data_IF_954218873580
#
_entry.id   IF_954218873580
#
_cell.length_a   1.000
_cell.length_b   1.000
_cell.length_c   1.000
_cell.angle_alpha   90.00
_cell.angle_beta   90.00
_cell.angle_gamma   90.00
#
_symmetry.space_group_name_H-M   'P 1'
#
loop_
_entity.id
_entity.type
_entity.pdbx_description
1 polymer ?
#
# COMPACT_ATOMS: atom_id res chain seq x y z
N UNK A 1 -15.50 43.09 -18.31
CA UNK A 1 -13.49 42.40 -18.66
C UNK A 1 -13.37 41.26 -18.04
N UNK A 2 -13.81 40.06 -18.38
CA UNK A 2 -13.55 39.09 -17.26
C UNK A 2 -12.95 38.90 -15.75
N UNK A 3 -14.21 38.65 -15.52
CA UNK A 3 -14.23 38.10 -14.04
C UNK A 3 -13.88 36.76 -14.23
N UNK A 4 -12.76 36.21 -13.02
CA UNK A 4 -12.55 34.63 -12.84
C UNK A 4 -13.26 34.63 -11.17
N UNK A 5 -14.37 34.53 -10.94
CA UNK A 5 -14.50 33.80 -10.10
C UNK A 5 -14.23 32.57 -9.32
N UNK A 6 -13.76 32.15 -9.04
CA UNK A 6 -13.24 30.92 -8.27
C UNK A 6 -14.04 30.47 -7.09
N UNK A 7 -15.13 29.91 -7.93
CA UNK A 7 -16.34 28.66 -7.22
C UNK A 7 -15.57 27.59 -6.35
N UNK A 8 -15.85 27.94 -4.93
CA UNK A 8 -15.53 26.68 -3.74
C UNK A 8 -16.30 26.24 -3.87
N UNK A 9 -16.22 24.71 -4.05
CA UNK A 9 -17.18 23.47 -3.23
C UNK A 9 -17.09 23.96 -2.11
N UNK A 10 -18.43 24.49 -1.43
CA UNK A 10 -18.93 24.21 -0.22
C UNK A 10 -19.81 22.68 -0.01
N UNK A 11 -19.15 21.72 0.56
CA UNK A 11 -19.63 20.53 0.97
C UNK A 11 -20.01 20.16 2.19
N UNK A 12 -21.58 20.58 2.69
CA UNK A 12 -21.86 20.43 4.04
C UNK A 12 -22.04 19.24 4.41
N UNK A 13 -21.21 18.66 4.66
CA UNK A 13 -21.18 17.07 5.69
C UNK A 13 -22.29 17.16 6.83
N UNK A 14 -23.51 16.82 7.08
CA UNK A 14 -24.07 16.74 8.11
C UNK A 14 -23.62 16.17 8.99
N UNK A 15 -23.48 16.14 10.35
CA UNK A 15 -23.14 15.28 11.37
C UNK A 15 -24.03 14.37 12.02
N UNK A 16 -24.25 13.02 11.10
CA UNK A 16 -24.17 12.09 11.96
C UNK A 16 -23.61 10.96 12.92
N UNK A 17 -23.81 11.41 14.06
CA UNK A 17 -23.26 10.23 15.32
C UNK A 17 -23.64 9.17 15.13
N UNK A 18 -22.59 8.51 14.28
CA UNK A 18 -22.70 7.14 14.09
C UNK A 18 -20.99 6.45 14.68
N UNK A 19 -21.36 6.55 16.24
CA UNK A 19 -20.55 5.62 16.94
C UNK A 19 -20.20 4.22 16.61
N UNK A 20 -20.06 3.73 15.71
CA UNK A 20 -19.49 2.71 15.06
C UNK A 20 -18.64 1.60 16.13
N UNK A 21 -19.08 1.62 17.28
CA UNK A 21 -18.08 0.27 17.91
C UNK A 21 -18.22 -0.62 17.26
N UNK A 22 -17.45 -1.24 16.57
CA UNK A 22 -16.63 -2.54 16.21
C UNK A 22 -16.35 -3.32 17.26
N UNK A 23 -17.37 -3.99 17.38
CA UNK A 23 -16.98 -4.97 18.72
C UNK A 23 -16.66 -6.28 18.05
N UNK A 24 -15.33 -6.47 18.01
CA UNK A 24 -14.41 -7.59 17.80
C UNK A 24 -14.23 -8.49 18.84
N UNK A 25 -15.72 -8.96 19.38
CA UNK A 25 -16.14 -10.19 20.23
C UNK A 25 -15.70 -11.52 19.87
N UNK A 26 -14.33 -11.36 19.97
CA UNK A 26 -13.60 -13.08 19.67
C UNK A 26 -12.49 -12.86 20.76
N UNK A 27 -12.78 -13.06 21.75
CA UNK A 27 -12.01 -14.15 23.01
C UNK A 27 -11.10 -13.71 23.20
N UNK A 28 -10.19 -12.98 24.27
CA UNK A 28 -8.53 -12.75 24.53
C UNK A 28 -8.48 -14.00 25.38
N UNK A 29 -7.88 -15.14 25.10
CA UNK A 29 -6.81 -15.84 25.13
C UNK A 29 -5.44 -15.15 24.40
N UNK A 30 -4.99 -14.34 25.95
CA UNK A 30 -3.33 -14.15 25.57
C UNK A 30 -2.90 -15.36 25.56
N UNK A 31 -2.24 -15.62 24.66
CA UNK A 31 -0.93 -16.70 24.47
C UNK A 31 -0.16 -15.33 23.90
N UNK A 32 0.85 -14.59 24.56
CA UNK A 32 1.85 -13.52 23.89
C UNK A 32 2.65 -14.69 23.90
N UNK A 33 2.89 -14.34 22.07
CA UNK A 33 3.74 -14.87 21.42
C UNK A 33 4.89 -14.43 21.66
N UNK A 34 5.87 -14.88 22.18
CA UNK A 34 7.20 -14.11 22.55
C UNK A 34 8.15 -13.98 21.39
N UNK A 35 7.97 -13.65 20.32
CA UNK A 35 8.45 -13.95 18.91
C UNK A 35 9.50 -12.61 19.16
N UNK A 36 8.81 -11.39 19.74
CA UNK A 36 8.87 -9.85 19.72
C UNK A 36 10.12 -9.63 20.76
N UNK A 37 10.66 -11.01 21.35
CA UNK A 37 11.79 -10.72 22.61
C UNK A 37 12.60 -11.52 22.28
N UNK A 38 12.68 -12.65 20.38
CA UNK A 38 13.58 -13.24 19.86
C UNK A 38 14.53 -12.06 19.20
N UNK A 39 16.33 -12.28 19.89
CA UNK A 39 16.90 -11.78 19.33
C UNK A 39 17.32 -11.85 17.85
N UNK A 40 17.55 -10.70 16.80
CA UNK A 40 17.79 -10.91 15.39
C UNK A 40 18.35 -12.54 14.94
N UNK A 41 18.87 -12.89 15.76
CA UNK A 41 20.30 -13.93 15.71
C UNK A 41 19.68 -15.40 15.88
N UNK A 42 18.60 -15.59 16.10
CA UNK A 42 17.86 -16.31 16.28
C UNK A 42 16.63 -16.64 14.86
N UNK A 43 16.68 -16.04 14.34
CA UNK A 43 15.99 -16.29 12.96
C UNK A 43 16.40 -17.04 11.68
N UNK A 44 17.49 -17.36 11.62
CA UNK A 44 17.91 -17.92 10.93
C UNK A 44 17.93 -19.40 10.38
N UNK A 45 17.07 -19.51 9.54
CA UNK A 45 16.59 -20.92 8.85
C UNK A 45 17.81 -21.13 8.10
N UNK A 46 18.75 -21.36 8.66
CA UNK A 46 20.20 -22.17 8.12
C UNK A 46 21.42 -22.31 9.23
N UNK A 47 21.43 -23.64 9.34
CA UNK A 47 22.43 -23.67 10.26
C UNK A 47 23.97 -23.70 9.97
N UNK A 48 24.09 -23.08 9.12
CA UNK A 48 25.10 -22.56 8.03
C UNK A 48 25.76 -21.03 8.41
N UNK A 49 24.99 -20.38 9.26
CA UNK A 49 25.03 -19.11 8.99
C UNK A 49 26.16 -19.00 10.44
N UNK A 50 26.23 -19.58 11.10
CA UNK A 50 26.79 -19.18 12.78
C UNK A 50 28.31 -19.54 12.43
N UNK A 51 28.56 -19.76 11.31
CA UNK A 51 30.46 -20.40 11.13
C UNK A 51 31.14 -19.04 10.45
N UNK A 52 30.16 -17.13 10.65
CA UNK A 52 31.04 -16.21 10.52
C UNK A 52 31.78 -16.18 11.50
N UNK A 53 33.39 -17.03 11.48
CA UNK A 53 34.48 -16.12 11.62
C UNK A 53 34.96 -15.05 11.33
N UNK A 54 35.44 -14.00 12.42
CA UNK A 54 35.77 -12.43 11.77
C UNK A 54 36.97 -12.71 12.57
N UNK A 55 37.79 -12.76 10.49
CA UNK A 55 39.25 -13.05 10.68
C UNK A 55 39.36 -11.69 9.69
N UNK A 56 40.69 -11.39 10.18
CA UNK A 56 41.21 -10.33 9.18
C UNK A 56 41.60 -11.06 7.94
N UNK A 57 40.52 -11.35 6.65
CA UNK A 57 40.56 -11.75 5.58
C UNK A 57 42.19 -10.88 4.93
N UNK A 58 43.01 -12.02 4.68
CA UNK A 58 43.89 -11.44 4.22
C UNK A 58 44.34 -10.90 2.84
N UNK A 59 43.08 -10.72 1.92
CA UNK A 59 43.04 -10.01 0.66
C UNK A 59 41.75 -9.96 1.02
N UNK A 60 41.13 -8.06 0.51
CA UNK A 60 40.28 -7.98 -0.10
C UNK A 60 39.08 -8.56 -1.04
N UNK A 61 37.99 -8.82 -0.80
CA UNK A 61 37.11 -9.55 -1.92
C UNK A 61 37.32 -8.27 -2.85
N UNK A 62 37.70 -9.26 -3.93
CA UNK A 62 37.49 -7.86 -5.37
C UNK A 62 35.78 -7.48 -5.77
N UNK A 63 35.23 -6.36 -5.29
CA UNK A 63 34.13 -5.68 -5.62
C UNK A 63 33.78 -6.04 -7.20
N UNK A 64 33.15 -6.42 -8.00
CA UNK A 64 32.63 -6.01 -8.73
C UNK A 64 32.17 -5.26 -9.30
N UNK A 65 32.72 -4.38 -10.59
CA UNK A 65 32.24 -3.21 -10.69
C UNK A 65 30.65 -3.24 -11.02
N UNK A 66 29.81 -2.38 -10.72
CA UNK A 66 28.74 -2.04 -11.33
C UNK A 66 28.10 -1.87 -12.83
N UNK A 67 28.01 -2.56 -13.60
CA UNK A 67 27.69 -2.50 -14.78
C UNK A 67 26.26 -2.92 -15.33
N UNK A 68 25.60 -2.79 -14.22
CA UNK A 68 23.40 -3.17 -14.38
C UNK A 68 22.75 -1.77 -14.66
N UNK A 69 22.25 -1.78 -15.67
CA UNK A 69 21.34 -0.30 -15.99
C UNK A 69 21.16 0.29 -14.79
N UNK A 70 21.45 1.71 -14.77
CA UNK A 70 20.43 2.45 -13.01
C UNK A 70 19.57 3.82 -14.10
N UNK A 71 18.77 4.11 -12.72
CA UNK A 71 18.08 5.45 -13.27
C UNK A 71 16.52 4.74 -13.61
N UNK A 72 16.09 5.94 -13.97
CA UNK A 72 14.83 6.11 -14.56
C UNK A 72 14.94 5.38 -15.98
N UNK A 73 13.44 3.63 -15.94
CA UNK A 73 13.57 3.56 -16.78
C UNK A 73 13.26 4.50 -18.75
N UNK A 74 13.81 3.73 -19.59
CA UNK A 74 14.10 4.23 -21.06
C UNK A 74 13.18 5.21 -21.30
N UNK A 75 11.80 3.99 -21.05
CA UNK A 75 10.69 4.88 -21.45
C UNK A 75 9.90 6.39 -20.44
N UNK A 76 10.72 6.39 -19.57
CA UNK A 76 10.40 7.81 -18.75
C UNK A 76 11.06 8.59 -19.24
N UNK A 77 12.25 8.72 -19.40
CA UNK A 77 12.78 9.71 -20.05
C UNK A 77 12.80 10.11 -21.76
N UNK A 78 12.39 8.88 -22.65
CA UNK A 78 11.29 9.27 -23.70
C UNK A 78 10.35 10.13 -23.60
N UNK A 79 9.24 10.60 -21.84
CA UNK A 79 8.47 10.85 -22.29
C UNK A 79 8.26 12.62 -22.99
N UNK A 80 7.54 13.09 -24.01
CA UNK A 80 8.03 14.34 -23.81
C UNK A 80 6.98 15.32 -22.85
N UNK A 81 7.47 15.94 -21.97
CA UNK A 81 7.04 17.10 -21.02
C UNK A 81 6.27 16.55 -20.34
N UNK A 82 6.13 15.69 -19.50
CA UNK A 82 5.34 14.45 -18.29
C UNK A 82 5.52 15.53 -17.36
N UNK A 83 4.17 15.75 -17.29
CA UNK A 83 3.44 16.42 -15.76
C UNK A 83 3.59 15.18 -14.57
N UNK A 84 3.73 16.27 -13.61
CA UNK A 84 3.90 15.38 -12.24
C UNK A 84 2.52 14.16 -12.07
N UNK A 85 1.12 14.31 -12.77
CA UNK A 85 0.32 13.83 -13.31
C UNK A 85 0.74 12.49 -14.03
N UNK A 86 1.90 13.01 -15.10
CA UNK A 86 1.76 11.84 -15.88
C UNK A 86 2.84 10.75 -15.13
N UNK A 87 3.73 11.06 -14.66
CA UNK A 87 4.54 10.13 -14.20
C UNK A 87 3.59 9.38 -12.23
N UNK A 88 2.78 9.97 -11.97
CA UNK A 88 1.67 9.20 -10.88
C UNK A 88 0.89 8.96 -11.64
N UNK A 89 0.29 8.59 -12.81
CA UNK A 89 -0.20 7.45 -13.71
C UNK A 89 0.96 6.18 -13.94
N UNK A 90 1.94 6.17 -13.96
CA UNK A 90 2.71 4.51 -14.28
C UNK A 90 3.08 4.30 -12.93
N UNK A 91 2.94 4.73 -11.37
CA UNK A 91 2.67 4.42 -9.90
C UNK A 91 1.38 3.74 -10.10
N UNK A 92 0.34 4.44 -9.79
CA UNK A 92 -1.49 4.51 -9.58
C UNK A 92 -1.88 4.22 -11.36
N UNK A 93 -1.38 2.71 -11.72
CA UNK A 93 -1.80 2.48 -12.94
C UNK A 93 -3.49 2.13 -12.92
N UNK A 94 -4.34 1.87 -14.21
CA UNK A 94 -5.30 1.94 -14.52
C UNK A 94 -5.66 0.67 -13.80
N UNK A 95 -4.85 -0.35 -13.67
CA UNK A 95 -4.78 -1.44 -12.96
C UNK A 95 -4.87 -1.31 -11.59
N UNK A 96 -4.39 -0.96 -11.08
CA UNK A 96 -4.26 -0.42 -9.52
C UNK A 96 -5.76 0.21 -9.16
N UNK A 97 -6.18 0.88 -10.16
CA UNK A 97 -7.33 1.71 -9.74
C UNK A 97 -8.78 0.96 -10.07
N UNK A 98 -8.51 0.07 -11.01
CA UNK A 98 -9.60 -0.91 -11.37
C UNK A 98 -9.36 -1.52 -10.01
N UNK A 99 -8.44 -2.66 -9.56
CA UNK A 99 -8.18 -2.97 -8.30
C UNK A 99 -9.16 -2.49 -7.31
N UNK A 100 -9.02 -1.09 -6.76
CA UNK A 100 -9.08 -0.37 -5.16
C UNK A 100 -10.76 -0.35 -6.14
N UNK A 101 -11.18 0.19 -7.09
CA UNK A 101 -13.06 0.49 -7.45
C UNK A 101 -13.65 -0.90 -7.15
N UNK A 102 -12.91 -2.19 -7.47
CA UNK A 102 -13.57 -3.79 -7.53
C UNK A 102 -13.84 -3.62 -6.11
N UNK A 103 -12.32 -3.69 -4.97
CA UNK A 103 -12.47 -4.28 -4.13
C UNK A 103 -13.72 -3.44 -3.25
N UNK A 104 -13.89 -2.39 -2.94
CA UNK A 104 -14.75 -1.27 -2.91
C UNK A 104 -15.71 -1.47 -2.84
N UNK A 105 -16.36 -1.63 -4.29
CA UNK A 105 -17.56 -2.12 -4.88
C UNK A 105 -18.28 -3.09 -4.01
N UNK A 106 -17.43 -4.16 -4.18
CA UNK A 106 -17.77 -5.80 -3.82
C UNK A 106 -17.42 -5.69 -2.01
N UNK A 107 -17.10 -4.86 -1.32
CA UNK A 107 -17.51 -4.45 -0.37
C UNK A 107 -18.80 -4.13 0.14
N UNK A 108 -18.70 -3.22 -0.41
CA UNK A 108 -20.03 -1.93 -0.60
C UNK A 108 -20.99 -3.36 -0.70
N UNK A 109 -21.19 -4.31 -1.60
CA UNK A 109 -22.40 -4.79 -1.61
C UNK A 109 -21.84 -6.12 -0.50
N UNK A 110 -21.47 -6.25 -0.26
CA UNK A 110 -20.89 -7.11 1.06
C UNK A 110 -21.14 -6.29 2.20
N UNK A 111 -21.75 -5.47 2.32
CA UNK A 111 -22.34 -4.75 4.06
C UNK A 111 -23.86 -4.59 3.74
N UNK A 112 -24.27 -4.01 1.99
CA UNK A 112 -25.57 -3.95 1.58
C UNK A 112 -26.62 -5.53 2.43
N UNK A 113 -25.33 -6.28 1.70
CA UNK A 113 -25.65 -7.65 2.10
C UNK A 113 -26.50 -8.14 3.31
N UNK A 114 -25.12 -7.95 4.70
CA UNK A 114 -25.76 -7.80 5.82
C UNK A 114 -25.89 -7.46 6.49
N UNK A 115 -26.25 -5.83 6.55
CA UNK A 115 -26.77 -4.89 7.27
C UNK A 115 -28.13 -3.55 7.02
N UNK A 116 -27.56 -3.98 5.30
CA UNK A 116 -29.42 -3.20 4.42
C UNK A 116 -28.49 -1.72 4.35
N UNK A 117 -27.31 -1.68 4.73
CA UNK A 117 -26.52 -0.23 4.46
C UNK A 117 -26.80 -0.08 2.80
N UNK A 118 -27.55 0.99 2.29
CA UNK A 118 -27.63 1.04 1.29
C UNK A 118 -25.83 1.73 0.20
N UNK A 119 -25.43 1.83 -0.49
CA UNK A 119 -24.74 2.45 -1.23
C UNK A 119 -24.95 2.48 -2.41
N UNK A 120 -23.57 3.21 -3.31
CA UNK A 120 -23.73 3.65 -4.69
C UNK A 120 -22.07 3.29 -5.00
N UNK A 121 -22.14 2.90 -6.18
CA UNK A 121 -20.78 1.60 -6.78
C UNK A 121 -19.80 2.78 -6.78
N UNK A 122 -18.43 2.88 -6.23
CA UNK A 122 -17.98 4.12 -7.00
C UNK A 122 -17.39 3.48 -8.56
N UNK A 123 -16.41 4.42 -8.96
CA UNK A 123 -15.98 4.38 -10.29
C UNK A 123 -14.19 4.88 -10.51
N UNK A 124 -13.88 4.88 -11.46
CA UNK A 124 -12.10 5.14 -11.78
C UNK A 124 -11.95 6.61 -11.38
N UNK A 125 -13.09 7.50 -12.50
CA UNK A 125 -13.05 9.18 -11.83
C UNK A 125 -13.22 9.35 -10.36
N UNK A 126 -14.20 8.84 -9.82
CA UNK A 126 -14.20 9.10 -8.39
C UNK A 126 -13.30 8.27 -7.34
N UNK A 127 -12.63 7.37 -7.70
CA UNK A 127 -12.05 6.77 -6.82
C UNK A 127 -10.22 8.21 -7.16
N UNK A 128 -9.66 8.72 -8.83
CA UNK A 128 -8.97 9.53 -8.93
C UNK A 128 -9.44 10.55 -8.49
N UNK A 129 -10.45 11.00 -7.53
CA UNK A 129 -11.01 12.40 -7.28
C UNK A 129 -10.57 11.98 -5.81
N UNK A 130 -10.69 11.38 -5.23
CA UNK A 130 -10.49 10.84 -3.86
C UNK A 130 -8.72 10.94 -3.66
N UNK A 131 -7.92 9.82 -4.45
CA UNK A 131 -7.06 10.29 -4.36
C UNK A 131 -6.09 11.47 -5.03
N UNK A 132 -6.52 12.20 -5.67
CA UNK A 132 -6.24 13.90 -5.83
C UNK A 132 -6.62 14.87 -4.64
N UNK A 133 -7.87 14.56 -3.79
CA UNK A 133 -7.82 14.98 -2.79
C UNK A 133 -7.33 14.52 -1.59
N UNK A 134 -7.11 13.77 -1.40
CA UNK A 134 -6.03 13.39 -0.47
C UNK A 134 -4.54 13.29 -0.56
N UNK A 135 -3.57 13.46 -1.74
CA UNK A 135 -2.52 13.98 -2.26
C UNK A 135 -2.92 15.93 -1.70
N UNK A 136 -4.02 16.29 -2.22
CA UNK A 136 -3.66 17.76 -1.68
C UNK A 136 -4.24 18.47 0.00
N UNK A 137 -4.77 17.26 0.38
CA UNK A 137 -4.59 17.03 1.89
C UNK A 137 -4.15 16.71 2.83
N UNK A 138 -3.14 15.69 2.28
CA UNK A 138 -1.82 14.94 3.08
C UNK A 138 -1.30 15.88 4.28
N UNK A 139 -1.25 16.86 3.93
CA UNK A 139 -0.73 17.82 4.95
C UNK A 139 -1.98 17.98 6.03
N UNK A 140 -2.86 17.74 6.71
CA UNK A 140 -4.19 18.05 7.16
C UNK A 140 -4.87 16.90 8.17
N UNK A 141 -4.17 15.47 8.18
CA UNK A 141 -4.02 14.56 9.34
C UNK A 141 -6.03 13.82 9.60
N UNK A 142 -6.67 14.53 8.03
CA UNK A 142 -7.89 13.43 8.22
C UNK A 142 -8.14 11.66 7.51
N UNK A 143 -6.76 10.64 8.16
CA UNK A 143 -6.32 9.17 7.42
C UNK A 143 -7.53 8.82 7.95
N UNK A 144 -7.97 8.71 9.45
CA UNK A 144 -9.25 7.58 9.62
C UNK A 144 -10.41 7.16 8.65
N UNK A 145 -11.35 8.10 7.79
CA UNK A 145 -11.78 8.44 7.32
C UNK A 145 -11.36 7.85 5.99
N UNK A 146 -10.55 8.07 5.74
CA UNK A 146 -10.14 7.35 4.78
C UNK A 146 -10.03 6.16 4.49
N UNK A 147 -9.45 5.67 5.16
CA UNK A 147 -9.21 4.16 5.33
C UNK A 147 -10.50 3.62 5.70
N UNK A 148 -11.62 4.11 6.08
CA UNK A 148 -12.65 3.37 6.40
C UNK A 148 -13.96 2.99 4.67
N UNK A 149 -13.00 3.59 3.89
CA UNK A 149 -13.70 3.81 2.55
C UNK A 149 -13.02 2.40 1.72
N UNK A 150 -11.78 3.07 1.23
CA UNK A 150 -11.15 2.24 0.63
C UNK A 150 -10.79 0.45 1.43
N UNK A 151 -10.85 -0.95 0.14
CA UNK A 151 -11.18 -2.34 0.49
C UNK A 151 -10.73 -2.01 -0.39
N UNK A 152 -8.80 -3.31 -0.35
CA UNK A 152 -8.33 -3.62 -1.07
C UNK A 152 -8.64 -5.33 -1.27
N UNK A 153 -8.85 -5.87 -0.63
CA UNK A 153 -9.12 -7.39 -0.75
C UNK A 153 -10.20 -7.80 -0.16
N UNK A 154 -10.98 -8.98 -1.18
CA UNK A 154 -12.03 -9.65 -0.52
C UNK A 154 -11.77 -10.24 0.93
N UNK A 155 -12.64 -9.95 2.13
CA UNK A 155 -12.68 -10.10 3.35
C UNK A 155 -13.42 -11.41 3.54
N UNK A 156 -13.95 -12.05 2.64
CA UNK A 156 -14.62 -13.38 2.55
C UNK A 156 -13.59 -15.08 2.60
N UNK A 157 -12.55 -13.98 1.59
CA UNK A 157 -11.41 -15.26 1.71
C UNK A 157 -10.60 -14.98 2.49
N UNK A 158 -10.16 -14.20 3.54
CA UNK A 158 -9.14 -14.19 4.47
C UNK A 158 -9.13 -15.17 4.60
N UNK A 159 -7.66 -15.95 5.34
CA UNK A 159 -7.71 -17.44 5.45
C UNK A 159 -8.07 -17.08 7.14
N UNK A 160 -8.35 -17.86 8.04
CA UNK A 160 -8.50 -17.86 9.36
C UNK A 160 -6.56 -17.52 10.00
N UNK A 161 -6.46 -17.14 11.41
CA UNK A 161 -5.35 -17.00 11.90
C UNK A 161 -4.32 -18.01 12.00
N UNK A 162 -5.36 -19.61 12.38
CA UNK A 162 -4.72 -20.94 12.56
C UNK A 162 -4.51 -21.64 11.28
N UNK A 163 -4.63 -21.28 10.13
CA UNK A 163 -4.35 -21.75 9.14
C UNK A 163 -3.01 -21.41 8.60
N UNK A 164 -2.23 -22.33 8.01
CA UNK A 164 -0.81 -22.39 7.51
C UNK A 164 -0.81 -21.24 6.43
N UNK A 165 -1.89 -20.75 5.52
CA UNK A 165 -2.28 -19.78 4.31
C UNK A 165 -2.00 -18.25 5.34
N UNK A 166 -2.17 -18.65 6.43
CA UNK A 166 -2.10 -16.62 7.08
C UNK A 166 -2.06 -15.82 7.03
N UNK A 167 -1.76 -14.66 6.78
CA UNK A 167 -0.76 -13.58 6.01
C UNK A 167 -1.84 -12.55 6.61
N UNK A 168 -0.70 -11.83 7.61
CA UNK A 168 -1.39 -10.61 8.19
C UNK A 168 -1.57 -9.82 7.36
N UNK A 169 -0.40 -8.95 5.96
CA UNK A 169 -0.83 -8.22 4.74
C UNK A 169 -2.22 -8.43 4.18
N UNK A 170 -2.37 -9.66 3.92
CA UNK A 170 -3.79 -10.00 3.31
C UNK A 170 -4.02 -9.37 2.49
N UNK A 171 -5.08 -7.93 2.98
CA UNK A 171 -5.96 -7.29 2.73
C UNK A 171 -5.20 -6.17 2.01
N UNK A 172 -3.98 -5.89 2.12
CA UNK A 172 -3.07 -4.91 1.15
C UNK A 172 -2.58 -5.60 0.41
N UNK A 173 -1.35 -7.17 0.46
CA UNK A 173 -0.95 -7.57 -0.31
C UNK A 173 -1.26 -7.65 -1.83
N UNK A 174 -2.55 -7.84 -2.19
CA UNK A 174 -2.50 -7.53 -3.96
C UNK A 174 -2.11 -6.36 -4.09
N UNK A 175 -2.27 -5.15 -3.55
CA UNK A 175 -2.12 -3.69 -4.05
C UNK A 175 -0.39 -3.70 -4.12
N UNK A 176 0.05 -3.71 -3.05
CA UNK A 176 1.69 -3.69 -2.54
C UNK A 176 2.13 -4.36 -3.80
N UNK A 177 1.74 -5.64 -3.85
CA UNK A 177 2.50 -6.48 -5.26
C UNK A 177 2.50 -5.31 -6.80
N UNK A 178 1.27 -4.89 -6.18
CA UNK A 178 1.17 -4.50 -8.18
C UNK A 178 1.80 -2.81 -7.66
N UNK A 179 1.81 -2.13 -7.09
CA UNK A 179 2.62 -1.05 -6.49
C UNK A 179 4.08 -1.30 -7.17
N UNK A 180 4.78 -2.48 -6.21
CA UNK A 180 6.01 -2.93 -6.22
C UNK A 180 6.96 -2.86 -7.50
N UNK A 181 5.41 -4.01 -8.27
CA UNK A 181 5.68 -4.04 -10.36
C UNK A 181 5.95 -2.96 -10.58
N UNK A 182 4.81 -2.05 -10.57
CA UNK A 182 5.33 -0.69 -11.11
C UNK A 182 6.37 0.04 -10.69
N UNK A 183 6.94 0.50 -9.47
CA UNK A 183 8.51 0.83 -9.93
C UNK A 183 9.25 0.24 -9.70
N UNK A 184 9.77 -1.09 -10.06
CA UNK A 184 10.68 -1.80 -10.31
C UNK A 184 10.54 -1.64 -11.64
N UNK A 185 9.28 -1.71 -12.35
CA UNK A 185 9.09 -1.30 -13.74
C UNK A 185 9.80 0.27 -13.95
N UNK A 186 9.59 0.91 -13.64
CA UNK A 186 9.81 2.54 -13.37
C UNK A 186 11.15 3.01 -13.27
N UNK A 187 11.67 2.58 -12.16
CA UNK A 187 13.35 3.02 -11.43
C UNK A 187 13.90 1.42 -11.39
N UNK A 188 15.55 1.70 -11.94
CA UNK A 188 16.35 0.62 -11.70
C UNK A 188 17.45 1.36 -10.73
N UNK A 189 17.43 0.62 -9.80
CA UNK A 189 18.55 1.23 -8.35
C UNK A 189 19.61 1.40 -8.70
N UNK A 190 20.47 2.12 -7.90
CA UNK A 190 22.22 2.48 -8.44
C UNK A 190 22.71 1.77 -7.63
N UNK A 191 24.17 1.57 -7.68
CA UNK A 191 25.48 1.08 -6.93
C UNK A 191 24.75 0.98 -5.60
N UNK A 192 24.56 2.33 -4.91
CA UNK A 192 24.97 2.47 -3.75
C UNK A 192 23.56 3.00 -3.14
N UNK A 193 22.97 1.46 -2.87
CA UNK A 193 21.72 1.77 -1.90
C UNK A 193 21.99 1.41 -0.49
N UNK A 194 20.97 2.31 0.25
CA UNK A 194 20.52 2.21 1.25
C UNK A 194 19.39 1.75 1.51
N UNK A 195 19.42 1.09 3.32
CA UNK A 195 17.82 0.45 3.54
C UNK A 195 17.79 0.93 4.83
N UNK A 196 16.71 1.23 5.33
CA UNK A 196 16.39 1.67 6.56
C UNK A 196 15.15 0.81 6.69
N UNK A 197 14.56 1.30 8.19
CA UNK A 197 13.41 0.62 8.79
C UNK A 197 12.06 2.00 8.49
#
# INVERSE_FOLDING_TARGET
NNSDTIIKPEIDFDDGDDNIIISDEDSNSSMGSNDDEMPLGSMTGDKDIYNIVWGKHDKPMQIQNFMTKSDDAQFIKDMFDPTPYDILNLLFSENILSHIVFHTNLYAQQNFLKIGKTYKQTNIHEIKTFLGINFKLCVLNHFDWLLSIIHLHNNVMMPSRQSPKYDKLYKVRPFLNMLKHNFNKCFYPQEHLAINE
#
